data_IF_210963990873
#
_entry.id   IF_210963990873
#
_cell.length_a   1.000
_cell.length_b   1.000
_cell.length_c   1.000
_cell.angle_alpha   90.00
_cell.angle_beta   90.00
_cell.angle_gamma   90.00
#
_symmetry.space_group_name_H-M   'P 1'
#
loop_
_entity.id
_entity.type
_entity.pdbx_description
1 polymer ?
#
# COMPACT_ATOMS: atom_id res chain seq x y z
N UNK A 1 12.33 -42.37 36.57
CA UNK A 1 13.16 -43.67 36.86
C UNK A 1 14.21 -42.59 35.81
N UNK A 2 15.03 -41.63 35.89
CA UNK A 2 16.69 -42.18 36.38
C UNK A 2 17.49 -42.84 35.14
N UNK A 3 18.21 -42.49 34.47
CA UNK A 3 19.62 -42.20 35.04
C UNK A 3 20.38 -41.27 34.38
N UNK A 4 21.08 -39.88 35.54
CA UNK A 4 22.18 -38.92 34.83
C UNK A 4 23.41 -39.90 34.72
N UNK A 5 24.12 -39.45 33.62
CA UNK A 5 25.52 -40.46 33.84
C UNK A 5 26.51 -39.21 33.63
N UNK A 6 26.96 -38.54 34.71
CA UNK A 6 27.97 -38.18 34.60
C UNK A 6 28.50 -36.99 33.72
N UNK A 7 28.68 -35.17 34.25
CA UNK A 7 29.71 -34.98 35.15
C UNK A 7 31.03 -34.51 34.03
N UNK A 8 30.88 -33.12 33.90
CA UNK A 8 32.58 -32.52 33.58
C UNK A 8 32.20 -30.98 33.97
N UNK A 9 32.43 -30.36 35.29
CA UNK A 9 32.62 -29.51 35.50
C UNK A 9 33.91 -29.26 35.64
N UNK A 10 34.70 -28.33 35.04
CA UNK A 10 35.68 -27.40 34.89
C UNK A 10 35.46 -26.09 35.39
N UNK A 11 36.32 -25.54 36.83
CA UNK A 11 36.66 -24.24 37.62
C UNK A 11 36.83 -23.49 36.02
N UNK A 12 36.31 -22.16 36.14
CA UNK A 12 36.76 -20.65 36.43
C UNK A 12 37.59 -20.17 34.94
N UNK A 13 37.26 -19.37 33.98
CA UNK A 13 37.82 -18.56 33.66
C UNK A 13 36.40 -17.70 33.50
N UNK A 14 36.60 -16.07 33.28
CA UNK A 14 35.66 -15.70 32.72
C UNK A 14 36.39 -14.99 31.41
N UNK A 15 36.06 -14.68 30.50
CA UNK A 15 36.75 -13.73 29.09
C UNK A 15 36.03 -12.98 29.23
N UNK A 16 36.79 -11.44 29.60
CA UNK A 16 35.86 -10.55 29.48
C UNK A 16 35.26 -10.54 27.93
N UNK A 17 34.32 -9.23 28.04
CA UNK A 17 34.31 -8.46 26.43
C UNK A 17 34.33 -8.96 24.95
N UNK A 18 33.07 -9.28 25.06
CA UNK A 18 32.32 -9.26 23.41
C UNK A 18 31.43 -8.49 23.48
N UNK A 19 31.03 -7.44 24.53
CA UNK A 19 30.28 -6.30 24.01
C UNK A 19 30.81 -5.81 22.55
N UNK A 20 29.91 -6.13 21.85
CA UNK A 20 29.98 -6.15 20.54
C UNK A 20 29.51 -4.56 20.42
N UNK A 21 30.71 -3.43 20.05
CA UNK A 21 30.27 -2.26 19.76
C UNK A 21 28.76 -2.67 18.92
N UNK A 22 28.31 -2.84 18.60
CA UNK A 22 26.88 -2.34 17.88
C UNK A 22 27.11 -0.81 18.11
N UNK A 23 27.55 -0.22 17.58
CA UNK A 23 27.38 1.39 17.68
C UNK A 23 25.96 1.23 16.49
N UNK A 24 25.05 1.88 17.82
CA UNK A 24 23.90 2.20 17.39
C UNK A 24 23.52 3.47 17.06
N UNK A 25 24.48 4.07 16.13
CA UNK A 25 24.56 5.64 15.74
C UNK A 25 24.45 5.36 14.11
N UNK A 26 24.54 3.88 13.22
CA UNK A 26 24.92 4.49 12.08
C UNK A 26 23.27 4.62 11.61
N UNK A 27 23.03 5.83 11.82
CA UNK A 27 21.92 6.27 10.99
C UNK A 27 21.77 6.01 9.60
N UNK A 28 21.26 5.04 9.42
CA UNK A 28 21.70 4.59 7.65
C UNK A 28 20.38 5.36 6.84
N UNK A 29 21.43 6.80 6.27
CA UNK A 29 20.66 8.14 5.22
C UNK A 29 19.88 7.03 4.55
N UNK A 30 18.46 7.54 4.44
CA UNK A 30 17.68 6.60 4.14
C UNK A 30 18.24 6.69 2.43
N UNK A 31 17.96 5.15 2.01
CA UNK A 31 17.93 5.08 0.56
C UNK A 31 17.42 6.09 -0.19
N UNK A 32 17.66 6.90 -1.53
CA UNK A 32 17.28 7.47 -2.33
C UNK A 32 15.88 7.26 -2.56
N UNK A 33 15.06 6.16 -3.20
CA UNK A 33 13.81 6.05 -3.12
C UNK A 33 12.77 6.20 -1.43
N UNK A 34 13.37 6.03 -0.40
CA UNK A 34 12.95 6.52 0.60
C UNK A 34 12.51 8.36 0.74
N UNK A 35 13.72 8.91 0.57
CA UNK A 35 13.72 10.19 0.29
C UNK A 35 13.13 10.80 -0.23
N UNK A 36 12.68 10.13 -1.72
CA UNK A 36 11.42 11.06 -2.50
C UNK A 36 10.14 10.54 -2.09
N UNK A 37 9.36 9.31 -1.14
CA UNK A 37 8.70 8.72 -0.73
C UNK A 37 8.27 9.83 0.04
N UNK A 38 9.33 10.16 1.14
CA UNK A 38 8.75 10.85 2.28
C UNK A 38 8.48 12.46 1.95
N UNK A 39 9.28 12.63 1.22
CA UNK A 39 8.92 13.88 0.10
C UNK A 39 7.62 14.15 -0.31
N UNK A 40 6.77 13.20 -1.10
CA UNK A 40 5.66 12.97 -2.02
C UNK A 40 4.74 13.06 -0.73
N UNK A 41 5.09 12.57 0.63
CA UNK A 41 3.70 12.13 1.78
C UNK A 41 3.75 13.47 2.22
N UNK A 42 4.82 14.11 2.22
CA UNK A 42 4.59 15.58 3.17
C UNK A 42 3.86 16.60 2.01
N UNK A 43 4.36 16.02 0.81
CA UNK A 43 3.70 17.50 0.17
C UNK A 43 1.93 17.36 -0.17
N UNK A 44 1.09 15.67 0.03
CA UNK A 44 0.51 15.56 -0.02
C UNK A 44 -0.46 15.53 1.39
N UNK A 45 0.37 15.66 2.31
CA UNK A 45 -0.46 15.53 3.66
C UNK A 45 -0.48 17.02 4.11
N UNK A 46 -0.06 18.08 3.08
CA UNK A 46 -0.67 19.34 2.87
C UNK A 46 -1.91 19.23 2.93
N UNK A 47 -3.00 20.34 3.85
CA UNK A 47 -4.14 20.44 4.16
C UNK A 47 -4.44 20.84 2.02
N UNK A 48 -5.87 20.43 2.15
CA UNK A 48 -6.72 20.37 1.01
C UNK A 48 -6.93 22.01 0.66
N UNK A 49 -7.08 22.65 1.74
CA UNK A 49 -6.95 24.30 1.38
C UNK A 49 -6.72 24.95 2.88
N UNK A 50 -6.94 26.53 2.64
CA UNK A 50 -5.93 26.74 4.39
C UNK A 50 -7.47 26.89 5.35
N UNK A 51 -7.27 25.80 6.50
CA UNK A 51 -8.15 25.63 7.57
C UNK A 51 -9.03 24.88 7.41
N UNK A 52 -8.82 24.00 6.32
CA UNK A 52 -9.34 22.79 5.81
C UNK A 52 -10.11 21.29 7.05
N UNK A 53 -8.72 21.69 7.79
CA UNK A 53 -8.39 20.07 8.35
C UNK A 53 -8.43 18.74 8.28
N UNK A 54 -8.18 18.80 6.49
CA UNK A 54 -8.27 17.63 5.94
C UNK A 54 -7.07 17.65 4.98
N UNK A 55 -6.22 16.97 5.03
CA UNK A 55 -5.64 16.71 4.21
C UNK A 55 -5.63 16.47 2.48
N UNK A 56 -5.19 16.59 1.50
CA UNK A 56 -5.30 16.31 0.43
C UNK A 56 -5.39 14.97 0.00
N UNK A 57 -3.91 13.97 0.74
CA UNK A 57 -4.02 12.68 0.10
C UNK A 57 -5.90 11.88 1.01
N UNK A 58 -5.75 12.38 2.59
CA UNK A 58 -7.50 12.05 3.02
C UNK A 58 -8.17 12.29 2.29
N UNK A 59 -8.31 13.14 1.37
CA UNK A 59 -9.49 13.56 -0.02
C UNK A 59 -9.65 12.64 -0.92
N UNK A 60 -8.13 12.56 -1.23
CA UNK A 60 -8.18 11.50 -2.58
C UNK A 60 -8.30 10.23 -2.21
N UNK A 61 -7.99 9.30 -1.01
CA UNK A 61 -8.06 8.62 -0.79
C UNK A 61 -10.19 8.12 -0.56
N UNK A 62 -10.11 9.09 0.42
CA UNK A 62 -12.21 9.40 0.51
C UNK A 62 -13.25 8.99 -0.41
N UNK A 63 -11.93 9.76 -1.46
CA UNK A 63 -12.74 10.07 -3.08
C UNK A 63 -12.33 8.70 -3.88
N UNK A 64 -11.76 8.00 -3.43
CA UNK A 64 -11.36 6.49 -4.19
C UNK A 64 -12.18 5.35 -3.50
N UNK A 65 -12.63 5.72 -2.56
CA UNK A 65 -13.39 4.83 -1.75
C UNK A 65 -14.86 5.03 -2.16
N UNK A 66 -15.45 6.49 -2.06
CA UNK A 66 -17.12 6.57 -2.31
C UNK A 66 -16.74 5.99 -4.69
N UNK A 67 -16.09 5.87 -4.66
CA UNK A 67 -15.86 5.84 -6.36
C UNK A 67 -16.51 4.07 -6.34
N UNK A 68 -15.24 3.58 -6.00
CA UNK A 68 -15.48 1.88 -5.89
C UNK A 68 -16.72 1.46 -4.89
N UNK A 69 -16.83 2.24 -3.86
CA UNK A 69 -17.93 1.41 -3.40
C UNK A 69 -19.47 1.36 -3.80
N UNK A 70 -19.64 2.74 -4.46
CA UNK A 70 -20.74 3.01 -5.50
C UNK A 70 -20.61 3.34 -6.81
N UNK A 71 -19.57 2.13 -7.06
CA UNK A 71 -19.25 2.23 -9.00
C UNK A 71 -19.26 3.59 -9.51
N UNK A 72 -19.06 4.32 -9.16
CA UNK A 72 -19.04 5.82 -10.08
C UNK A 72 -18.25 5.95 -11.24
N UNK A 73 -18.26 6.17 -11.80
CA UNK A 73 -17.12 6.11 -13.52
C UNK A 73 -16.19 7.25 -13.24
N UNK A 74 -15.48 7.37 -14.08
CA UNK A 74 -14.24 8.23 -13.92
C UNK A 74 -14.64 9.77 -14.08
N UNK A 75 -15.92 9.50 -15.18
CA UNK A 75 -16.45 10.60 -16.09
C UNK A 75 -17.22 11.58 -14.63
N UNK A 76 -18.55 11.12 -13.74
CA UNK A 76 -18.53 11.60 -13.02
C UNK A 76 -17.93 12.10 -11.64
N UNK A 77 -17.35 11.39 -11.37
CA UNK A 77 -16.21 11.87 -10.55
C UNK A 77 -15.48 12.97 -11.29
N UNK A 78 -15.15 13.30 -12.72
CA UNK A 78 -14.97 14.54 -12.95
C UNK A 78 -15.16 15.41 -12.47
N UNK A 79 -16.51 15.38 -12.98
CA UNK A 79 -18.06 16.74 -12.96
C UNK A 79 -17.91 16.61 -11.55
N UNK A 80 -17.60 15.98 -10.71
CA UNK A 80 -17.94 16.40 -9.36
C UNK A 80 -16.64 17.12 -8.54
N UNK A 81 -15.45 17.03 -8.90
CA UNK A 81 -14.21 17.42 -8.69
C UNK A 81 -13.95 19.12 -9.30
N UNK A 82 -14.65 19.16 -10.20
CA UNK A 82 -15.25 20.23 -10.92
C UNK A 82 -16.41 21.26 -10.24
N UNK A 83 -16.70 20.54 -9.57
CA UNK A 83 -17.98 20.86 -8.91
C UNK A 83 -17.74 21.51 -7.62
N UNK A 84 -16.95 20.49 -7.03
CA UNK A 84 -15.86 20.91 -5.84
C UNK A 84 -15.18 22.16 -5.76
N UNK A 85 -14.18 22.00 -6.49
CA UNK A 85 -13.14 23.09 -7.15
C UNK A 85 -13.60 24.29 -7.25
N UNK A 86 -15.06 24.40 -7.56
CA UNK A 86 -15.53 26.07 -8.34
C UNK A 86 -16.29 26.13 -6.49
N UNK A 87 -16.46 25.79 -5.61
CA UNK A 87 -16.79 25.79 -4.16
C UNK A 87 -15.71 26.32 -3.24
N UNK A 88 -14.47 25.67 -3.55
CA UNK A 88 -13.61 25.74 -2.46
C UNK A 88 -12.90 27.15 -2.85
N UNK A 89 -12.33 27.68 -1.89
CA UNK A 89 -11.34 28.92 -1.96
C UNK A 89 -10.12 28.46 -3.40
N UNK A 90 -9.78 29.88 -3.77
CA UNK A 90 -9.46 30.18 -4.56
C UNK A 90 -7.74 29.32 -4.80
N UNK A 91 -7.19 29.14 -3.65
CA UNK A 91 -5.75 28.43 -2.96
C UNK A 91 -6.34 27.21 -2.45
N UNK A 92 -6.77 26.35 -3.22
CA UNK A 92 -6.51 24.48 -2.69
C UNK A 92 -5.92 23.87 -3.82
N UNK A 93 -5.76 22.71 -2.88
CA UNK A 93 -4.81 21.70 -3.56
C UNK A 93 -5.73 20.72 -4.01
N UNK A 94 -7.38 20.23 -4.36
CA UNK A 94 -8.75 19.86 -4.79
C UNK A 94 -7.94 19.41 -6.19
N UNK A 95 -7.49 17.70 -6.67
CA UNK A 95 -7.34 17.40 -8.10
C UNK A 95 -8.69 17.55 -8.75
N UNK A 96 -8.27 18.16 -10.48
CA UNK A 96 -9.12 18.32 -11.02
C UNK A 96 -9.70 17.30 -12.15
N UNK A 97 -9.42 16.40 -12.07
CA UNK A 97 -9.93 14.91 -12.23
C UNK A 97 -9.52 13.89 -11.67
N UNK A 98 -10.09 12.50 -12.14
CA UNK A 98 -9.42 11.43 -11.32
C UNK A 98 -8.72 10.70 -11.96
N UNK A 99 -8.27 10.68 -12.82
CA UNK A 99 -6.70 10.48 -13.44
C UNK A 99 -5.74 11.64 -12.74
N UNK A 100 -5.65 12.90 -12.35
CA UNK A 100 -4.76 13.69 -11.25
C UNK A 100 -5.09 12.76 -10.03
N UNK A 101 -5.94 12.31 -9.57
CA UNK A 101 -6.14 12.15 -8.22
C UNK A 101 -5.31 10.82 -8.01
N UNK A 102 -5.19 10.00 -9.30
CA UNK A 102 -4.80 8.32 -9.27
C UNK A 102 -3.12 8.72 -9.44
N UNK A 103 -2.67 10.10 -10.15
CA UNK A 103 -1.66 10.11 -10.12
C UNK A 103 -0.34 9.76 -8.86
N UNK A 104 -1.70 10.69 -8.19
CA UNK A 104 -0.68 10.83 -6.58
C UNK A 104 -0.76 9.59 -6.36
N UNK A 105 -1.76 8.38 -6.40
CA UNK A 105 -1.83 7.06 -5.50
C UNK A 105 -0.19 6.39 -6.01
N UNK A 106 -0.39 6.64 -7.42
CA UNK A 106 1.08 5.99 -8.24
C UNK A 106 1.90 6.72 -7.98
N UNK A 107 2.45 8.05 -7.32
CA UNK A 107 3.61 8.58 -7.27
C UNK A 107 4.31 7.99 -5.82
N UNK A 108 2.99 7.66 -4.79
CA UNK A 108 3.25 6.98 -3.58
C UNK A 108 3.95 5.36 -3.69
N UNK A 109 3.47 4.73 -5.27
CA UNK A 109 3.89 3.23 -5.72
C UNK A 109 2.63 2.41 -5.18
N UNK A 110 1.66 3.38 -5.07
CA UNK A 110 0.14 2.46 -5.05
C UNK A 110 -0.59 1.97 -6.06
N UNK A 111 0.16 2.13 -6.95
CA UNK A 111 -0.48 1.49 -8.43
C UNK A 111 -0.83 0.44 -8.08
N UNK A 112 -2.11 -0.15 -9.14
CA UNK A 112 -2.46 -1.21 -9.14
C UNK A 112 -2.37 -1.92 -10.87
N UNK A 113 -1.57 -2.79 -10.80
CA UNK A 113 -1.26 -3.85 -12.01
C UNK A 113 -2.65 -4.43 -12.18
N UNK A 114 -3.34 -3.97 -13.38
CA UNK A 114 -4.76 -5.02 -13.66
C UNK A 114 -4.47 -6.05 -14.15
N UNK A 115 -4.67 -7.10 -13.50
CA UNK A 115 -4.71 -8.91 -13.52
C UNK A 115 -5.91 -8.70 -14.32
N UNK A 116 -5.60 -8.89 -15.90
CA UNK A 116 -7.38 -9.13 -16.46
C UNK A 116 -7.42 -10.67 -15.66
N UNK A 117 -8.48 -10.56 -15.40
CA UNK A 117 -9.45 -12.15 -15.52
C UNK A 117 -9.64 -12.71 -17.03
N UNK A 118 -9.09 -14.12 -16.69
CA UNK A 118 -9.64 -14.48 -18.51
C UNK A 118 -11.30 -14.72 -18.91
N UNK A 119 -11.82 -14.46 -20.05
CA UNK A 119 -13.15 -14.48 -20.27
C UNK A 119 -14.20 -15.77 -19.28
N UNK A 120 -14.08 -16.56 -18.77
CA UNK A 120 -14.05 -17.59 -18.31
C UNK A 120 -13.89 -17.52 -16.34
N UNK A 121 -13.73 -16.20 -15.86
CA UNK A 121 -13.20 -15.88 -14.97
C UNK A 121 -12.41 -16.77 -13.62
N UNK A 122 -11.51 -17.26 -15.03
CA UNK A 122 -10.56 -18.77 -14.12
C UNK A 122 -9.50 -17.53 -13.48
N UNK A 123 -9.81 -18.14 -11.90
CA UNK A 123 -9.15 -17.75 -10.70
C UNK A 123 -7.83 -18.52 -11.32
N UNK A 124 -6.63 -17.09 -11.20
CA UNK A 124 -5.41 -17.58 -11.67
C UNK A 124 -4.49 -18.24 -10.49
N UNK A 125 -4.59 -19.85 -10.17
CA UNK A 125 -3.69 -20.48 -9.69
C UNK A 125 -2.51 -20.30 -9.74
N UNK A 126 -1.57 -20.19 -9.18
CA UNK A 126 0.22 -19.89 -9.03
C UNK A 126 0.09 -20.73 -7.97
N UNK A 127 0.68 -22.29 -8.36
CA UNK A 127 1.77 -22.99 -7.90
C UNK A 127 1.81 -24.32 -8.82
N UNK A 128 2.71 -25.18 -8.68
CA UNK A 128 3.65 -26.08 -9.54
C UNK A 128 2.49 -27.46 -8.78
N UNK A 129 1.55 -27.23 -8.02
CA UNK A 129 0.89 -28.38 -7.05
C UNK A 129 -0.65 -28.34 -7.84
N UNK A 130 -0.99 -27.97 -9.01
CA UNK A 130 -2.22 -28.02 -9.62
C UNK A 130 -2.32 -28.19 -11.11
N UNK A 131 -0.72 -28.93 -11.81
CA UNK A 131 -0.94 -28.68 -13.45
C UNK A 131 -1.78 -30.17 -13.79
N UNK A 132 -2.62 -30.82 -12.96
CA UNK A 132 -3.16 -32.31 -13.20
C UNK A 132 -4.81 -31.98 -12.60
N UNK A 133 -5.59 -30.80 -13.03
CA UNK A 133 -6.58 -30.11 -12.61
C UNK A 133 -7.30 -29.43 -13.49
N UNK A 134 -7.78 -30.50 -14.84
CA UNK A 134 -8.42 -29.87 -16.07
C UNK A 134 -9.54 -30.25 -16.25
N UNK A 135 -10.59 -30.75 -15.18
CA UNK A 135 -11.57 -30.91 -14.80
C UNK A 135 -12.09 -29.91 -13.76
N UNK A 136 -12.33 -28.71 -14.14
CA UNK A 136 -13.74 -27.79 -13.42
C UNK A 136 -14.72 -27.51 -14.52
N UNK A 137 -15.69 -28.56 -14.14
CA UNK A 137 -16.66 -28.68 -14.89
C UNK A 137 -17.67 -27.28 -14.79
N UNK A 138 -17.56 -26.77 -16.81
CA UNK A 138 -18.58 -25.35 -16.41
C UNK A 138 -19.81 -25.56 -16.01
N UNK A 139 -20.05 -24.74 -14.66
CA UNK A 139 -21.25 -24.23 -13.89
C UNK A 139 -21.56 -23.34 -15.07
N UNK A 140 -22.43 -23.68 -15.92
CA UNK A 140 -23.10 -22.19 -16.87
C UNK A 140 -23.89 -21.87 -16.08
N UNK A 141 -24.55 -20.31 -16.18
CA UNK A 141 -25.52 -19.33 -15.61
C UNK A 141 -25.91 -19.14 -14.39
N UNK A 142 -25.82 -17.99 -13.64
CA UNK A 142 -27.31 -17.41 -14.57
C UNK A 142 -26.49 -15.08 -14.32
N UNK A 143 -26.25 -14.89 -15.55
CA UNK A 143 -26.46 -12.81 -15.02
C UNK A 143 -27.87 -12.45 -14.81
N UNK A 144 -27.38 -11.38 -13.36
CA UNK A 144 -28.58 -10.88 -12.95
C UNK A 144 -28.08 -9.48 -12.57
#
# INVERSE_FOLDING_TARGET
MLYNIFSGETLGETPKDFATIVDDNIEEDPHQGAKRFQRLMRDYEQSLYPDSGISRLSFIVKLFQMKCRNGWSNNSVDALLLFLKSIFPKENSCPTSFYDAQKVIRDLGLDYEKIDACVNDWILFRGQAYADLDDVQSVSNLDG
#
